data_IF_462299453903
#
_entry.id   IF_462299453903
#
_cell.length_a   1.000
_cell.length_b   1.000
_cell.length_c   1.000
_cell.angle_alpha   90.00
_cell.angle_beta   90.00
_cell.angle_gamma   90.00
#
_symmetry.space_group_name_H-M   'P 1'
#
loop_
_entity.id
_entity.type
_entity.pdbx_description
1 polymer ?
#
# COMPACT_ATOMS: atom_id res chain seq x y z
N UNK A 1 6.59 -34.01 2.80
CA UNK A 1 5.69 -33.61 2.06
C UNK A 1 5.68 -31.41 2.74
N UNK A 2 6.99 -31.01 2.64
CA UNK A 2 6.48 -29.41 3.32
C UNK A 2 8.26 -29.16 3.10
N UNK A 3 8.09 -27.94 1.93
CA UNK A 3 7.70 -26.68 2.02
C UNK A 3 7.71 -25.81 0.70
N UNK A 4 7.94 -26.68 -0.64
CA UNK A 4 8.21 -26.47 -1.73
C UNK A 4 7.19 -25.80 -2.86
N UNK A 5 6.13 -24.85 -2.20
CA UNK A 5 5.13 -24.16 -2.58
C UNK A 5 5.08 -22.50 -2.33
N UNK A 6 5.97 -22.13 -1.65
CA UNK A 6 6.42 -20.15 -1.68
C UNK A 6 7.17 -19.95 -2.75
N UNK A 7 7.96 -20.03 -3.30
CA UNK A 7 8.88 -19.95 -4.39
C UNK A 7 8.27 -18.92 -5.25
N UNK A 8 7.13 -18.95 -5.33
CA UNK A 8 6.24 -17.69 -6.24
C UNK A 8 5.88 -16.71 -5.79
N UNK A 9 5.36 -16.96 -4.51
CA UNK A 9 4.82 -15.70 -3.60
C UNK A 9 5.99 -14.92 -2.51
N UNK A 10 6.72 -13.78 -3.13
CA UNK A 10 7.79 -12.66 -2.75
C UNK A 10 7.20 -12.14 -1.15
N UNK A 11 6.28 -12.98 -0.46
CA UNK A 11 5.72 -12.49 0.76
C UNK A 11 7.36 -11.97 1.39
N UNK A 12 7.73 -11.19 2.00
CA UNK A 12 8.51 -10.34 2.96
C UNK A 12 8.34 -9.37 3.58
N UNK A 13 8.79 -8.75 4.07
CA UNK A 13 8.97 -7.68 4.96
C UNK A 13 8.94 -5.87 4.51
N UNK A 14 9.44 -6.38 3.18
CA UNK A 14 9.36 -5.04 2.24
C UNK A 14 7.95 -5.12 1.17
N UNK A 15 7.38 -6.47 0.75
CA UNK A 15 6.24 -6.17 0.20
C UNK A 15 4.95 -5.86 1.25
N UNK A 16 4.98 -6.40 2.97
CA UNK A 16 4.27 -6.12 3.28
C UNK A 16 4.21 -4.67 4.27
N UNK A 17 5.41 -4.01 3.97
CA UNK A 17 5.40 -2.17 3.97
C UNK A 17 4.59 -2.00 3.24
N UNK A 18 4.19 -1.88 2.46
CA UNK A 18 3.70 -1.59 0.84
C UNK A 18 2.35 -2.08 0.89
N UNK A 19 2.16 -2.82 0.91
CA UNK A 19 0.48 -3.05 1.57
C UNK A 19 -0.12 -2.49 2.39
N UNK A 20 0.70 -2.40 3.64
CA UNK A 20 0.56 -1.45 4.40
C UNK A 20 0.19 -0.32 4.55
N UNK A 21 1.12 0.67 3.83
CA UNK A 21 0.80 1.72 3.10
C UNK A 21 -0.19 1.85 2.34
N UNK A 22 -0.13 0.76 1.28
CA UNK A 22 -1.67 1.63 0.39
C UNK A 22 -2.49 0.54 1.35
N UNK A 23 -2.87 0.30 2.10
CA UNK A 23 -4.33 0.31 2.75
C UNK A 23 -4.49 0.93 3.45
N UNK A 24 -3.75 2.29 4.39
CA UNK A 24 -3.75 2.89 5.18
C UNK A 24 -4.35 4.19 4.54
N UNK A 25 -4.02 4.77 3.31
CA UNK A 25 -4.23 5.28 2.20
C UNK A 25 -5.98 4.99 1.64
N UNK A 26 -5.98 4.17 1.36
CA UNK A 26 -7.64 3.82 0.59
C UNK A 26 -8.16 4.05 1.76
N UNK A 27 -8.06 3.38 2.86
CA UNK A 27 -8.92 4.09 4.31
C UNK A 27 -8.98 5.49 5.02
N UNK A 28 -7.90 6.38 3.79
CA UNK A 28 -7.81 7.74 4.29
C UNK A 28 -6.87 8.23 5.44
N UNK A 29 -6.15 7.64 5.40
CA UNK A 29 -5.20 8.17 6.69
C UNK A 29 -4.25 9.24 6.38
N UNK A 30 -4.24 10.69 6.80
CA UNK A 30 -3.12 11.84 6.35
C UNK A 30 -1.59 11.08 6.42
N UNK A 31 -0.91 11.32 5.63
CA UNK A 31 0.27 10.62 5.21
C UNK A 31 1.52 11.11 5.72
N UNK A 32 1.27 12.53 7.00
CA UNK A 32 2.33 12.80 7.57
C UNK A 32 2.09 11.68 9.24
N UNK A 33 0.64 11.09 9.21
CA UNK A 33 0.81 9.77 10.32
C UNK A 33 1.33 8.28 9.92
N UNK A 34 1.28 8.31 8.42
CA UNK A 34 1.69 7.15 7.76
C UNK A 34 3.31 7.28 7.92
N UNK A 35 4.00 8.31 7.83
CA UNK A 35 5.17 8.55 7.90
C UNK A 35 6.03 7.92 9.26
N UNK A 36 5.14 8.36 10.29
CA UNK A 36 5.91 8.34 11.74
C UNK A 36 6.12 6.81 12.00
N UNK A 37 4.44 6.03 11.50
CA UNK A 37 4.43 4.64 11.44
C UNK A 37 5.52 3.98 10.62
N UNK A 38 5.65 4.07 9.02
CA UNK A 38 7.04 3.59 8.59
C UNK A 38 8.25 4.01 8.96
N UNK A 39 8.30 5.29 9.40
CA UNK A 39 9.73 5.69 10.19
C UNK A 39 10.15 5.47 8.68
N UNK A 40 9.66 6.72 8.03
CA UNK A 40 10.66 6.90 6.85
C UNK A 40 10.74 8.35 6.77
N UNK A 41 12.16 8.87 7.15
CA UNK A 41 12.72 9.84 6.87
C UNK A 41 12.55 11.06 5.50
N UNK A 42 12.06 10.65 4.75
CA UNK A 42 11.91 11.39 3.34
C UNK A 42 10.60 10.79 3.20
N UNK A 43 9.27 11.70 2.61
CA UNK A 43 8.08 11.94 2.43
C UNK A 43 8.10 11.47 0.64
N UNK A 44 9.26 11.22 0.24
CA UNK A 44 9.24 10.89 -1.37
C UNK A 44 9.25 9.41 -1.88
N UNK A 45 9.23 8.55 -1.03
CA UNK A 45 8.79 7.02 -1.09
C UNK A 45 6.97 6.78 -1.17
N UNK A 46 6.56 7.89 -0.27
CA UNK A 46 5.69 7.85 -0.42
C UNK A 46 4.52 8.58 -0.79
N UNK A 47 4.80 9.39 -1.69
CA UNK A 47 4.24 10.02 -2.89
C UNK A 47 4.08 9.36 -4.10
N UNK A 48 4.75 8.21 -4.23
CA UNK A 48 4.66 6.78 -4.98
C UNK A 48 3.50 6.08 -4.55
N UNK A 49 2.80 5.53 -3.38
CA UNK A 49 1.75 5.05 -3.28
C UNK A 49 0.52 5.60 -3.09
N UNK A 50 0.45 7.78 -2.87
CA UNK A 50 -0.11 8.10 -2.70
C UNK A 50 -1.40 8.17 -4.26
N UNK A 51 -0.17 8.21 -5.50
CA UNK A 51 -0.34 8.32 -6.87
C UNK A 51 -1.17 6.62 -6.97
N UNK A 52 -0.71 5.76 -6.54
CA UNK A 52 -1.53 4.59 -6.87
C UNK A 52 -2.92 4.43 -6.09
N UNK A 53 -3.01 5.05 -4.93
CA UNK A 53 -3.89 4.57 -4.17
C UNK A 53 -5.15 5.63 -4.87
N UNK A 54 -4.76 6.73 -5.39
CA UNK A 54 -6.01 7.64 -5.75
C UNK A 54 -6.71 7.22 -7.41
N UNK A 55 -5.20 6.53 -7.99
CA UNK A 55 -5.85 5.85 -9.02
C UNK A 55 -7.15 4.84 -9.00
N UNK A 56 -6.81 3.94 -7.72
CA UNK A 56 -7.87 3.55 -7.45
C UNK A 56 -9.26 3.34 -7.07
N UNK A 57 -8.65 4.84 -6.25
CA UNK A 57 -9.89 5.33 -5.42
C UNK A 57 -11.16 5.92 -6.30
N UNK A 58 -10.39 6.48 -7.80
CA UNK A 58 -11.08 6.54 -8.76
C UNK A 58 -11.94 5.32 -9.63
N UNK A 59 -11.81 5.09 -9.24
CA UNK A 59 -12.17 3.26 -10.69
C UNK A 59 -13.08 2.39 -9.27
N UNK A 60 -12.95 2.95 -8.39
CA UNK A 60 -13.58 2.52 -7.48
C UNK A 60 -15.15 2.98 -7.16
N UNK A 61 -14.61 4.29 -7.33
CA UNK A 61 -16.31 5.76 -7.44
C UNK A 61 -16.97 5.61 -8.58
N UNK A 62 -16.07 5.05 -9.78
CA UNK A 62 -17.32 4.33 -10.71
C UNK A 62 -17.47 3.15 -10.97
N UNK A 63 -17.33 2.01 -10.49
CA UNK A 63 -18.01 1.30 -10.01
C UNK A 63 -18.98 1.24 -9.20
N UNK A 64 -18.62 2.11 -8.35
CA UNK A 64 -20.30 1.90 -7.24
C UNK A 64 -21.23 2.88 -7.76
N UNK A 65 -21.54 3.14 -9.15
CA UNK A 65 -22.35 3.89 -9.88
C UNK A 65 -23.02 3.00 -10.30
N UNK A 66 -23.11 1.57 -10.59
CA UNK A 66 -23.91 0.89 -11.56
C UNK A 66 -24.47 -0.13 -10.59
#
# INVERSE_FOLDING_TARGET
>A
MCLDRLSKRRINARTSRRTFVTHRLERGMPPAVIVKFTGHKDIKTLVRYVKIADAKKGSLMEKTRE
#
